data_IF_371337617352
#
_entry.id   IF_371337617352
#
_cell.length_a   1.000
_cell.length_b   1.000
_cell.length_c   1.000
_cell.angle_alpha   90.00
_cell.angle_beta   90.00
_cell.angle_gamma   90.00
#
_symmetry.space_group_name_H-M   'P 1'
#
loop_
_entity.id
_entity.type
_entity.pdbx_description
1 polymer ?
#
# COMPACT_ATOMS: atom_id res chain seq x y z
N UNK A 1 -4.26 -20.04 2.51
CA UNK A 1 -2.68 -20.48 1.18
C UNK A 1 -1.86 -19.46 1.40
N UNK A 2 -0.33 -19.97 0.95
CA UNK A 2 1.15 -19.39 1.04
C UNK A 2 1.33 -18.58 -0.19
N UNK A 3 1.62 -17.62 0.16
CA UNK A 3 2.35 -17.03 -1.72
C UNK A 3 3.93 -16.13 -1.15
N UNK A 4 4.43 -15.52 -2.15
CA UNK A 4 5.94 -14.96 -2.28
C UNK A 4 5.80 -14.20 -3.04
N UNK A 5 6.65 -12.71 -3.09
CA UNK A 5 7.08 -11.78 -4.22
C UNK A 5 8.32 -12.79 -4.26
N UNK A 6 8.34 -12.33 -6.17
CA UNK A 6 9.68 -12.77 -7.12
C UNK A 6 9.79 -11.81 -7.63
N UNK A 7 11.05 -11.65 -8.13
CA UNK A 7 11.33 -11.10 -9.28
C UNK A 7 12.28 -11.60 -9.74
N UNK A 8 11.96 -12.06 -11.11
CA UNK A 8 12.19 -12.97 -12.26
C UNK A 8 13.29 -12.01 -13.24
N UNK A 9 13.20 -10.81 -12.94
CA UNK A 9 14.42 -9.86 -13.59
C UNK A 9 15.35 -9.77 -13.10
N UNK A 10 15.39 -10.27 -11.36
CA UNK A 10 17.00 -10.30 -10.62
C UNK A 10 17.89 -11.03 -10.85
N UNK A 11 17.37 -12.22 -11.59
CA UNK A 11 17.89 -13.79 -11.23
C UNK A 11 17.90 -14.44 -12.64
N UNK A 12 19.30 -14.89 -12.89
CA UNK A 12 19.66 -15.58 -14.07
C UNK A 12 18.33 -16.55 -14.24
N UNK A 13 18.06 -16.59 -15.86
CA UNK A 13 17.20 -17.56 -16.08
C UNK A 13 16.83 -19.17 -15.74
N UNK A 14 18.38 -19.62 -15.97
CA UNK A 14 18.62 -20.54 -15.70
C UNK A 14 18.09 -21.40 -14.55
N UNK A 15 17.62 -20.40 -12.86
CA UNK A 15 17.69 -20.16 -11.79
C UNK A 15 15.95 -20.55 -11.80
N UNK A 16 15.33 -19.79 -12.80
CA UNK A 16 13.87 -19.50 -12.45
C UNK A 16 12.83 -21.43 -12.02
N UNK A 17 13.71 -22.45 -13.07
CA UNK A 17 12.94 -23.26 -12.88
C UNK A 17 13.10 -24.15 -10.94
N UNK A 18 14.29 -23.85 -10.85
CA UNK A 18 15.04 -24.68 -9.73
C UNK A 18 14.06 -23.51 -8.22
N UNK A 19 14.23 -22.51 -8.62
CA UNK A 19 13.41 -21.32 -8.29
C UNK A 19 12.04 -22.15 -7.30
N UNK A 20 11.00 -22.40 -8.69
CA UNK A 20 9.71 -22.12 -8.82
C UNK A 20 9.42 -23.92 -8.23
N UNK A 21 10.37 -24.81 -8.26
CA UNK A 21 10.13 -26.14 -7.93
C UNK A 21 10.45 -25.82 -6.28
N UNK A 22 11.31 -25.35 -6.19
CA UNK A 22 11.08 -25.11 -4.63
C UNK A 22 10.38 -24.58 -3.77
N UNK A 23 9.48 -23.07 -4.15
CA UNK A 23 8.32 -22.54 -4.26
C UNK A 23 7.12 -23.79 -4.02
N UNK A 24 7.00 -24.62 -4.99
CA UNK A 24 6.20 -25.69 -5.10
C UNK A 24 6.52 -26.34 -3.67
N UNK A 25 7.93 -27.37 -3.43
CA UNK A 25 8.29 -27.88 -2.44
C UNK A 25 7.54 -27.05 -0.92
N UNK A 26 7.92 -25.60 -0.94
CA UNK A 26 8.12 -25.24 0.21
C UNK A 26 6.60 -24.85 0.52
N UNK A 27 5.19 -25.56 -0.26
CA UNK A 27 3.45 -25.07 0.07
C UNK A 27 3.11 -24.26 -0.84
N UNK A 28 4.02 -23.17 -0.99
CA UNK A 28 3.72 -21.72 -2.06
C UNK A 28 2.55 -22.40 -2.93
N UNK A 29 1.69 -21.00 -3.08
CA UNK A 29 0.53 -21.16 -4.02
C UNK A 29 0.71 -19.71 -4.99
N UNK A 30 0.67 -18.72 -4.21
CA UNK A 30 1.06 -17.57 -5.39
C UNK A 30 2.43 -16.64 -5.11
N UNK A 31 2.54 -16.36 -6.59
CA UNK A 31 3.92 -15.89 -6.64
C UNK A 31 3.26 -14.06 -7.36
N UNK A 32 3.60 -12.98 -6.39
CA UNK A 32 3.42 -12.02 -7.21
C UNK A 32 5.06 -11.53 -7.90
N UNK A 33 4.84 -10.64 -9.40
CA UNK A 33 5.64 -10.66 -9.92
C UNK A 33 5.17 -9.30 -10.90
N UNK A 34 6.59 -8.46 -10.90
CA UNK A 34 6.42 -7.09 -12.33
C UNK A 34 5.92 -5.71 -11.22
N UNK A 35 5.83 -5.81 -10.20
CA UNK A 35 5.72 -4.24 -9.52
C UNK A 35 6.45 -3.69 -10.16
N UNK A 36 8.15 -3.65 -10.39
CA UNK A 36 8.95 -2.76 -10.54
C UNK A 36 9.96 -2.66 -11.80
N UNK A 37 9.22 -3.33 -13.05
CA UNK A 37 9.84 -4.12 -14.27
C UNK A 37 9.83 -3.18 -15.24
N UNK A 38 9.19 -2.03 -15.32
CA UNK A 38 8.52 -1.24 -16.53
C UNK A 38 9.54 -0.73 -17.26
N UNK A 39 11.14 -0.40 -16.75
CA UNK A 39 12.24 -0.18 -17.36
C UNK A 39 12.81 -1.77 -18.45
N UNK A 40 12.27 -2.84 -18.22
CA UNK A 40 12.72 -4.41 -18.39
C UNK A 40 11.44 -4.65 -19.41
N UNK A 41 10.12 -3.79 -19.35
CA UNK A 41 8.94 -4.63 -20.26
C UNK A 41 9.35 -3.86 -21.29
N UNK A 42 9.34 -1.87 -20.87
CA UNK A 42 9.45 -1.04 -22.32
C UNK A 42 11.06 -0.24 -21.99
N UNK A 43 12.08 -0.94 -22.27
CA UNK A 43 13.68 -0.22 -22.27
C UNK A 43 13.78 0.92 -23.02
N UNK A 44 13.26 1.26 -24.12
CA UNK A 44 12.68 2.64 -25.11
C UNK A 44 11.18 2.91 -25.25
N UNK A 45 11.37 4.20 -24.79
CA UNK A 45 9.68 4.55 -25.41
C UNK A 45 9.06 3.73 -26.97
N UNK A 46 7.25 2.85 -26.35
CA UNK A 46 6.67 2.30 -27.19
C UNK A 46 7.74 0.86 -27.73
N UNK A 47 8.83 0.37 -27.21
CA UNK A 47 9.99 -0.70 -27.75
C UNK A 47 9.36 -1.98 -26.55
N UNK A 48 8.87 -2.39 -26.51
CA UNK A 48 8.36 -3.83 -25.56
C UNK A 48 8.90 -4.57 -25.99
N UNK A 49 10.01 -5.27 -24.78
CA UNK A 49 10.42 -6.59 -24.70
C UNK A 49 9.65 -7.61 -23.49
N UNK A 50 8.78 -8.26 -23.74
CA UNK A 50 8.17 -9.29 -22.59
C UNK A 50 8.52 -10.33 -23.17
N UNK A 51 9.38 -10.85 -24.10
CA UNK A 51 9.92 -12.66 -23.95
C UNK A 51 10.18 -13.11 -22.85
N UNK A 52 11.17 -12.03 -21.86
CA UNK A 52 11.61 -13.08 -20.58
C UNK A 52 10.30 -12.98 -19.55
N UNK A 53 9.61 -12.32 -19.85
CA UNK A 53 8.12 -12.68 -18.77
C UNK A 53 7.27 -13.52 -19.04
N UNK A 54 6.96 -13.62 -20.19
CA UNK A 54 6.27 -15.10 -20.85
C UNK A 54 6.90 -15.92 -20.47
N UNK A 55 8.58 -16.36 -20.44
CA UNK A 55 8.67 -17.41 -20.02
C UNK A 55 8.78 -17.36 -18.73
N UNK A 56 9.23 -16.51 -17.71
CA UNK A 56 8.86 -16.14 -16.46
C UNK A 56 7.67 -16.97 -15.93
N UNK A 57 6.77 -16.50 -16.66
CA UNK A 57 5.13 -16.76 -16.24
C UNK A 57 4.90 -18.09 -16.66
N UNK A 58 5.39 -18.66 -17.63
CA UNK A 58 5.22 -20.00 -18.42
C UNK A 58 5.81 -20.86 -17.11
N UNK A 59 7.08 -20.62 -16.96
CA UNK A 59 7.78 -21.02 -15.94
C UNK A 59 7.01 -21.68 -14.73
N UNK A 60 6.83 -20.49 -14.03
CA UNK A 60 5.88 -20.57 -12.87
C UNK A 60 4.97 -21.40 -13.31
N UNK A 61 3.95 -21.44 -13.59
CA UNK A 61 2.53 -22.28 -14.50
C UNK A 61 2.90 -23.46 -14.31
N UNK A 62 3.79 -23.89 -14.89
CA UNK A 62 4.31 -25.14 -15.37
C UNK A 62 4.66 -26.14 -13.93
N UNK A 63 5.26 -25.30 -13.14
CA UNK A 63 5.73 -25.59 -11.76
C UNK A 63 4.08 -25.67 -11.27
N UNK A 64 2.78 -25.71 -11.26
CA UNK A 64 1.57 -25.56 -10.59
C UNK A 64 1.32 -24.31 -9.32
N UNK A 65 2.55 -22.80 -9.86
CA UNK A 65 1.80 -21.90 -9.07
C UNK A 65 0.88 -20.89 -10.42
N UNK A 66 0.52 -19.85 -9.52
CA UNK A 66 -0.35 -18.80 -9.85
C UNK A 66 0.02 -17.59 -9.73
N UNK A 67 0.27 -16.97 -10.34
CA UNK A 67 1.18 -15.57 -10.86
C UNK A 67 0.10 -14.48 -10.12
N UNK A 68 0.23 -13.42 -9.61
CA UNK A 68 0.11 -12.30 -9.04
C UNK A 68 0.76 -11.38 -10.38
N UNK A 69 -0.04 -10.47 -10.76
CA UNK A 69 0.59 -9.59 -11.90
C UNK A 69 0.45 -8.59 -11.28
N UNK A 70 1.50 -7.41 -11.41
CA UNK A 70 1.44 -6.01 -10.87
C UNK A 70 1.84 -5.27 -12.30
N UNK A 71 1.32 -3.90 -11.88
CA UNK A 71 0.94 -2.77 -12.79
C UNK A 71 2.92 -2.33 -12.14
N UNK A 72 3.46 -1.70 -13.33
CA UNK A 72 4.68 -1.04 -12.69
C UNK A 72 4.96 0.12 -12.63
N UNK A 73 3.76 0.31 -12.05
CA UNK A 73 4.08 2.30 -11.96
C UNK A 73 4.42 2.84 -11.23
N UNK A 74 4.36 1.84 -9.63
CA UNK A 74 5.35 2.20 -8.88
C UNK A 74 6.56 3.10 -9.21
N UNK A 75 7.14 2.65 -10.14
CA UNK A 75 8.97 3.10 -10.73
C UNK A 75 8.66 3.05 -12.19
N UNK A 76 8.23 4.73 -12.79
CA UNK A 76 8.21 4.79 -13.97
C UNK A 76 9.84 4.85 -14.91
N UNK A 77 9.81 4.41 -15.36
CA UNK A 77 11.47 4.12 -16.23
C UNK A 77 12.20 5.69 -16.99
N UNK A 78 13.41 5.82 -16.43
CA UNK A 78 14.22 7.10 -16.57
C UNK A 78 14.02 7.89 -17.98
N UNK A 79 13.72 7.25 -19.49
CA UNK A 79 13.39 7.72 -20.13
C UNK A 79 12.44 8.29 -19.88
N UNK A 80 10.79 8.25 -19.46
CA UNK A 80 9.95 8.47 -18.96
C UNK A 80 9.96 9.64 -18.35
N UNK A 81 10.79 9.60 -17.43
CA UNK A 81 11.21 11.11 -16.50
C UNK A 81 12.16 12.25 -17.39
N UNK A 82 13.23 12.00 -18.13
CA UNK A 82 13.68 12.49 -19.09
C UNK A 82 13.07 13.66 -20.24
N UNK A 83 12.20 12.80 -21.34
CA UNK A 83 11.03 13.00 -21.74
C UNK A 83 10.30 14.04 -21.23
N UNK A 84 9.48 14.14 -19.86
CA UNK A 84 8.20 14.36 -18.83
C UNK A 84 8.77 15.02 -17.41
N UNK A 85 9.68 15.96 -17.36
CA UNK A 85 10.12 16.01 -16.56
C UNK A 85 9.47 16.61 -15.24
N UNK A 86 8.28 17.05 -15.85
CA UNK A 86 6.83 17.57 -15.15
C UNK A 86 5.98 16.36 -14.43
N UNK A 87 6.01 15.52 -14.38
CA UNK A 87 6.17 14.04 -14.26
C UNK A 87 6.53 13.96 -12.68
N UNK A 88 7.37 14.47 -12.40
CA UNK A 88 8.19 14.45 -10.91
C UNK A 88 7.58 15.53 -9.73
N UNK A 89 7.10 14.78 -8.64
CA UNK A 89 6.23 15.73 -7.53
C UNK A 89 7.28 16.70 -6.71
N UNK A 90 6.64 17.69 -6.73
CA UNK A 90 7.04 18.56 -5.86
C UNK A 90 7.02 19.07 -4.38
N UNK A 91 7.78 18.43 -3.11
CA UNK A 91 7.96 18.26 -2.23
C UNK A 91 7.27 19.50 -1.40
N UNK A 92 5.70 19.76 -0.58
CA UNK A 92 5.12 20.83 -0.25
C UNK A 92 6.03 21.18 0.64
N UNK A 93 7.08 20.77 1.48
CA UNK A 93 7.89 21.90 2.44
C UNK A 93 8.60 22.03 2.15
N UNK A 94 9.29 21.85 1.27
CA UNK A 94 10.45 22.43 0.59
C UNK A 94 10.78 22.70 -0.92
N UNK A 95 9.58 22.28 -1.43
CA UNK A 95 9.60 23.08 -2.87
C UNK A 95 10.70 22.71 -3.70
N UNK A 96 11.32 21.34 -3.15
CA UNK A 96 12.03 20.99 -4.21
C UNK A 96 11.59 19.60 -4.94
N UNK A 97 12.01 19.83 -6.69
CA UNK A 97 11.53 18.14 -7.22
C UNK A 97 12.02 17.14 -6.77
N UNK A 98 11.31 15.94 -6.39
CA UNK A 98 11.49 14.82 -6.02
C UNK A 98 12.20 13.76 -7.45
N UNK A 99 13.09 13.73 -7.41
CA UNK A 99 13.69 13.60 -8.78
C UNK A 99 13.96 11.71 -9.07
N UNK A 100 14.40 11.31 -9.75
CA UNK A 100 14.63 9.73 -9.93
C UNK A 100 15.47 9.31 -9.51
N UNK A 101 15.89 7.89 -8.93
CA UNK A 101 16.57 7.28 -8.32
C UNK A 101 15.94 6.51 -7.20
N UNK A 102 14.61 6.49 -7.02
CA UNK A 102 13.77 5.40 -6.24
C UNK A 102 12.66 5.30 -6.86
N UNK A 103 11.85 4.96 -6.06
CA UNK A 103 10.51 4.55 -5.97
C UNK A 103 9.08 5.93 -5.91
N UNK A 104 8.33 5.78 -6.06
CA UNK A 104 7.09 7.17 -6.02
C UNK A 104 7.56 8.67 -6.80
N UNK A 105 8.13 8.19 -7.88
CA UNK A 105 8.47 9.60 -8.22
C UNK A 105 7.51 10.01 -9.23
N UNK A 106 6.52 10.36 -9.29
CA UNK A 106 5.29 10.81 -10.24
C UNK A 106 4.32 11.73 -9.07
N UNK A 107 3.83 12.33 -9.59
CA UNK A 107 2.91 13.29 -9.29
C UNK A 107 1.27 12.79 -9.67
N UNK A 108 0.07 12.43 -9.24
CA UNK A 108 -0.87 11.72 -9.34
C UNK A 108 -1.70 13.00 -9.94
N UNK A 109 -1.25 14.31 -10.10
CA UNK A 109 -1.66 15.22 -10.50
C UNK A 109 -1.76 15.59 -11.91
N UNK A 110 -0.21 15.01 -12.15
CA UNK A 110 0.03 15.16 -13.59
C UNK A 110 -0.76 14.53 -14.59
N UNK A 111 -1.47 14.65 -16.30
CA UNK A 111 -2.18 14.25 -17.10
C UNK A 111 -1.27 13.52 -18.11
N UNK A 112 -0.08 13.72 -18.01
CA UNK A 112 0.67 12.95 -18.97
C UNK A 112 1.54 11.87 -17.78
N UNK A 113 1.99 12.21 -16.60
CA UNK A 113 1.88 10.64 -15.17
C UNK A 113 1.04 9.60 -16.67
N UNK A 114 -0.35 10.06 -15.33
CA UNK A 114 -1.89 9.08 -15.26
C UNK A 114 -2.09 8.60 -16.87
N UNK A 115 -1.73 9.15 -17.92
CA UNK A 115 -1.48 8.50 -19.48
C UNK A 115 -0.92 7.60 -19.60
N UNK A 116 0.47 7.86 -19.40
CA UNK A 116 1.54 6.75 -19.25
C UNK A 116 1.73 5.87 -18.73
N UNK A 117 0.95 6.08 -17.04
CA UNK A 117 0.80 5.16 -16.41
C UNK A 117 -0.65 3.77 -17.19
N UNK A 118 -1.39 4.50 -17.22
CA UNK A 118 -2.75 3.66 -18.25
C UNK A 118 -2.11 3.04 -19.43
N UNK A 119 -1.66 3.79 -20.18
CA UNK A 119 -1.10 3.34 -21.59
C UNK A 119 0.09 1.59 -21.06
N UNK A 120 0.85 1.64 -20.30
CA UNK A 120 1.21 0.55 -19.80
C UNK A 120 0.47 -0.39 -19.35
N UNK A 121 -0.57 0.11 -18.22
CA UNK A 121 -1.57 -1.09 -17.67
C UNK A 121 -1.92 -1.56 -18.99
N UNK A 122 -2.35 -0.94 -20.09
CA UNK A 122 -3.43 -1.10 -20.98
C UNK A 122 -2.82 -2.95 -21.67
N UNK A 123 -1.56 -2.31 -22.30
CA UNK A 123 -0.50 -3.08 -22.73
C UNK A 123 -0.23 -4.52 -21.79
N UNK A 124 -0.07 -4.17 -20.90
CA UNK A 124 0.08 -5.48 -19.54
C UNK A 124 -1.51 -6.29 -20.12
N UNK A 125 -2.36 -5.61 -19.46
CA UNK A 125 -3.85 -6.59 -19.69
C UNK A 125 -4.46 -7.23 -20.75
N UNK A 126 -3.86 -6.26 -22.37
CA UNK A 126 -3.86 -7.15 -23.32
C UNK A 126 -3.42 -8.22 -23.90
N UNK A 127 -2.20 -8.01 -22.90
CA UNK A 127 -1.29 -9.05 -23.09
C UNK A 127 -1.63 -10.29 -21.98
N UNK A 128 -1.70 -9.83 -20.77
CA UNK A 128 -1.68 -11.34 -20.01
C UNK A 128 -2.73 -11.38 -19.53
N UNK A 129 -4.03 -10.89 -19.81
CA UNK A 129 -5.24 -10.64 -18.72
C UNK A 129 -6.24 -11.99 -19.02
N UNK A 130 -5.75 -13.08 -19.91
CA UNK A 130 -5.99 -14.16 -20.27
C UNK A 130 -5.41 -14.81 -20.15
N UNK A 131 -4.24 -14.95 -20.14
CA UNK A 131 -2.81 -16.24 -19.63
C UNK A 131 -3.50 -16.46 -18.67
N UNK A 132 -3.55 -18.14 -18.70
CA UNK A 132 -3.94 -19.20 -17.78
C UNK A 132 -3.23 -19.51 -16.50
N UNK A 133 -1.84 -19.08 -16.09
CA UNK A 133 -1.13 -19.14 -14.89
C UNK A 133 -1.20 -17.67 -14.43
N UNK A 134 -1.84 -16.50 -15.07
CA UNK A 134 -2.00 -15.29 -14.35
C UNK A 134 -3.20 -15.25 -13.48
N UNK A 135 -3.91 -16.01 -12.46
CA UNK A 135 -4.62 -15.51 -11.71
C UNK A 135 -5.20 -14.15 -11.30
N UNK A 136 -4.98 -13.24 -10.98
CA UNK A 136 -5.51 -11.61 -10.90
C UNK A 136 -4.28 -10.65 -10.74
N UNK A 137 -4.20 -9.96 -10.48
CA UNK A 137 -3.48 -8.48 -10.22
C UNK A 137 -3.35 -7.53 -9.52
N UNK A 138 -2.16 -7.13 -9.22
CA UNK A 138 -2.14 -6.35 -8.28
C UNK A 138 -1.97 -4.70 -8.65
N UNK A 139 -2.92 -3.62 -8.23
CA UNK A 139 -2.47 -2.11 -9.00
C UNK A 139 -1.09 -2.01 -8.07
N UNK A 140 -0.14 -1.37 -8.70
CA UNK A 140 0.56 -0.18 -8.49
C UNK A 140 1.35 -1.41 -7.19
N UNK A 141 1.73 -0.50 -5.88
CA UNK A 141 2.85 -0.86 -4.88
C UNK A 141 2.36 -0.02 -3.76
N UNK A 142 1.73 0.16 -2.98
CA UNK A 142 1.61 1.00 -1.51
C UNK A 142 1.01 2.05 -2.23
N UNK A 143 0.35 2.80 -2.56
CA UNK A 143 0.12 4.33 -2.97
C UNK A 143 0.30 4.90 -1.89
N UNK A 144 0.90 6.15 -2.34
CA UNK A 144 1.20 7.57 -1.14
C UNK A 144 1.87 6.94 -0.40
N UNK A 145 2.93 5.58 -0.52
CA UNK A 145 4.10 5.90 0.76
C UNK A 145 5.33 6.76 0.38
N UNK A 146 5.77 7.18 1.40
CA UNK A 146 6.75 8.01 1.78
C UNK A 146 6.15 9.30 1.64
N UNK A 147 5.03 10.12 1.47
CA UNK A 147 4.21 11.00 1.82
C UNK A 147 3.95 11.21 0.20
N UNK A 148 3.63 10.84 -0.77
CA UNK A 148 3.62 10.98 -1.83
C UNK A 148 2.82 11.36 -2.19
N UNK A 149 1.40 11.47 -1.36
CA UNK A 149 -0.03 11.70 -1.98
C UNK A 149 -0.02 13.40 -2.16
N UNK A 150 0.85 14.13 -1.59
CA UNK A 150 0.46 15.35 -1.63
C UNK A 150 1.87 15.63 -2.75
N UNK A 151 1.45 16.84 -3.45
CA UNK A 151 2.62 17.63 -4.57
C UNK A 151 2.29 19.12 -4.79
N UNK A 152 3.62 19.67 -4.41
CA UNK A 152 3.33 21.20 -5.07
C UNK A 152 3.73 21.72 -5.74
N UNK A 153 3.58 20.77 -6.98
CA UNK A 153 3.75 20.92 -8.57
C UNK A 153 2.52 22.13 -9.27
N UNK A 154 2.99 22.31 -10.49
CA UNK A 154 2.11 23.17 -11.16
C UNK A 154 0.95 22.48 -11.67
N UNK A 155 0.82 21.02 -12.12
CA UNK A 155 -0.04 20.34 -12.47
C UNK A 155 -0.97 20.18 -11.27
N UNK A 156 -0.72 20.05 -9.85
CA UNK A 156 -1.25 19.90 -9.02
C UNK A 156 -1.88 21.55 -8.26
N UNK A 157 -1.52 22.64 -8.72
CA UNK A 157 -1.92 23.64 -8.51
C UNK A 157 -3.08 24.03 -9.40
N UNK A 158 -2.89 23.67 -11.20
CA UNK A 158 -4.16 23.72 -12.01
C UNK A 158 -5.35 22.84 -11.56
N UNK A 159 -4.59 21.64 -11.45
CA UNK A 159 -6.11 20.52 -11.03
C UNK A 159 -6.60 21.06 -9.72
N UNK A 160 -6.09 21.58 -8.96
CA UNK A 160 -6.70 22.04 -7.66
C UNK A 160 -7.46 23.56 -7.85
N UNK A 161 -7.79 23.92 -8.50
CA UNK A 161 -8.24 25.16 -9.63
C UNK A 161 -9.20 24.64 -9.81
N UNK A 162 -9.35 23.85 -11.03
CA UNK A 162 -10.16 22.79 -11.76
C UNK A 162 -11.25 22.26 -10.24
N UNK A 163 -10.96 21.38 -9.37
CA UNK A 163 -11.42 20.72 -8.20
C UNK A 163 -12.13 21.90 -7.32
N UNK A 164 -11.59 22.80 -7.01
CA UNK A 164 -12.31 23.78 -6.46
C UNK A 164 -13.73 24.47 -7.14
N UNK A 165 -13.59 24.83 -8.45
CA UNK A 165 -14.58 25.25 -9.22
C UNK A 165 -15.62 24.13 -9.33
N UNK A 166 -15.52 22.65 -9.87
CA UNK A 166 -16.39 22.34 -9.71
C UNK A 166 -17.00 21.71 -8.10
N UNK A 167 -16.64 21.66 -7.46
CA UNK A 167 -16.86 21.84 -5.95
C UNK A 167 -17.94 22.93 -5.41
N UNK A 168 -17.59 24.03 -5.75
CA UNK A 168 -17.67 25.43 -5.16
C UNK A 168 -18.60 25.93 -6.10
N UNK A 169 -18.71 25.50 -7.22
CA UNK A 169 -19.23 26.51 -8.64
C UNK A 169 -19.00 27.77 -8.59
N UNK A 170 -19.32 28.23 -7.98
CA UNK A 170 -18.51 29.93 -7.73
C UNK A 170 -17.68 30.46 -6.78
N UNK A 171 -17.09 31.21 -7.28
CA UNK A 171 -16.42 31.60 -6.21
C UNK A 171 -16.39 32.48 -4.51
N UNK A 172 -17.19 33.40 -4.59
CA UNK A 172 -17.95 33.29 -3.45
C UNK A 172 -18.56 32.43 -2.65
N UNK A 173 -18.86 31.37 -3.00
CA UNK A 173 -19.11 30.16 -2.19
C UNK A 173 -17.96 29.44 -1.55
N UNK A 174 -17.03 29.71 -2.67
CA UNK A 174 -15.33 29.21 -1.84
C UNK A 174 -15.10 29.74 -0.54
N UNK A 175 -15.05 31.31 -0.94
CA UNK A 175 -14.48 32.14 -0.07
C UNK A 175 -15.56 32.08 1.32
N UNK A 176 -17.15 32.17 0.88
CA UNK A 176 -18.16 32.01 2.20
C UNK A 176 -17.18 30.40 3.12
N UNK A 177 -17.14 29.57 2.08
CA UNK A 177 -16.61 28.40 2.95
C UNK A 177 -15.42 28.14 3.40
N UNK A 178 -14.23 28.72 2.84
CA UNK A 178 -13.29 28.64 3.52
C UNK A 178 -13.12 30.36 4.87
N UNK A 179 -13.70 31.11 4.92
CA UNK A 179 -14.31 32.29 6.22
C UNK A 179 -12.94 33.23 5.15
N UNK A 180 -12.45 33.43 4.15
CA UNK A 180 -11.56 34.10 3.51
C UNK A 180 -12.00 35.73 3.73
N UNK A 181 -12.63 36.07 3.92
CA UNK A 181 -13.21 37.67 4.91
C UNK A 181 -11.83 37.51 5.80
N UNK A 182 -11.76 36.98 6.76
CA UNK A 182 -10.78 36.95 7.77
C UNK A 182 -8.96 37.27 6.90
N UNK A 183 -8.43 38.38 7.30
CA UNK A 183 -7.25 39.00 7.12
C UNK A 183 -7.18 39.03 5.85
N UNK A 184 -8.50 39.26 5.23
CA UNK A 184 -8.78 40.03 3.14
C UNK A 184 -8.06 38.25 2.70
N UNK A 185 -8.36 37.29 2.93
CA UNK A 185 -8.00 36.49 2.16
C UNK A 185 -8.87 36.43 0.60
N UNK A 186 -9.64 37.20 0.39
CA UNK A 186 -10.77 36.81 -0.87
C UNK A 186 -10.36 36.39 -1.94
N UNK A 187 -10.55 35.41 -1.94
CA UNK A 187 -10.09 35.48 -3.86
C UNK A 187 -11.16 36.11 -4.91
N UNK A 188 -10.85 36.40 -6.26
CA UNK A 188 -11.86 37.16 -7.26
C UNK A 188 -12.45 36.25 -8.01
N UNK A 189 -11.19 34.94 -8.51
CA UNK A 189 -11.31 34.10 -9.25
C UNK A 189 -10.66 33.37 -8.78
N UNK A 190 -10.94 31.49 -9.72
CA UNK A 190 -10.46 30.27 -9.40
C UNK A 190 -9.04 29.99 -9.65
N UNK A 191 -8.88 30.97 -10.41
CA UNK A 191 -7.29 31.23 -11.02
C UNK A 191 -6.70 31.76 -10.48
N UNK A 192 -7.09 32.72 -9.63
CA UNK A 192 -5.94 32.99 -8.07
C UNK A 192 -6.03 32.37 -7.05
N UNK A 193 -6.39 30.93 -7.29
CA UNK A 193 -6.14 29.70 -5.74
C UNK A 193 -4.82 29.24 -5.91
N UNK A 194 -3.96 29.55 -4.93
CA UNK A 194 -2.74 28.90 -4.66
C UNK A 194 -2.87 27.71 -3.93
N UNK A 195 -2.02 26.87 -4.09
CA UNK A 195 -2.11 25.62 -2.68
C UNK A 195 -1.63 26.07 -1.60
N UNK A 196 -2.04 25.61 -0.36
CA UNK A 196 -1.66 26.02 0.73
C UNK A 196 -0.13 25.64 1.17
N UNK A 197 1.05 26.27 0.73
CA UNK A 197 1.98 25.68 0.97
C UNK A 197 3.32 27.21 0.67
N UNK A 198 4.20 27.18 1.28
CA UNK A 198 5.22 28.49 1.22
C UNK A 198 4.48 29.74 1.66
N UNK A 199 3.24 29.66 2.42
CA UNK A 199 2.72 31.00 3.17
C UNK A 199 3.80 31.72 4.12
N UNK A 200 3.55 32.70 4.86
CA UNK A 200 4.26 32.95 5.99
C UNK A 200 4.01 32.51 7.05
N UNK A 201 2.82 32.09 7.63
CA UNK A 201 2.34 31.35 8.32
C UNK A 201 1.19 30.48 8.23
N UNK A 202 0.22 29.70 8.92
CA UNK A 202 -0.71 28.53 8.40
C UNK A 202 -2.02 29.07 7.48
N UNK A 203 -2.04 28.65 6.45
CA UNK A 203 -2.96 28.62 5.86
C UNK A 203 -4.38 28.45 6.56
N UNK A 204 -5.57 28.95 6.08
CA UNK A 204 -6.88 28.63 6.62
C UNK A 204 -7.09 27.20 6.80
N UNK A 205 -7.58 26.41 7.71
CA UNK A 205 -7.73 25.06 7.93
C UNK A 205 -8.67 24.66 7.07
N UNK A 206 -9.64 25.21 6.34
CA UNK A 206 -10.75 24.63 5.15
C UNK A 206 -10.22 24.62 3.62
N UNK A 207 -8.85 25.42 3.78
CA UNK A 207 -7.93 25.71 2.18
C UNK A 207 -7.23 24.08 2.31
N UNK A 208 -6.41 23.81 3.54
CA UNK A 208 -6.16 22.77 3.88
C UNK A 208 -6.39 21.49 3.70
N UNK A 209 -7.48 21.39 4.43
CA UNK A 209 -8.54 20.18 4.06
C UNK A 209 -8.73 20.08 2.66
N UNK A 210 -9.40 20.96 1.81
CA UNK A 210 -9.78 20.77 0.75
C UNK A 210 -8.29 20.52 -0.09
N UNK A 211 -7.14 20.80 0.10
CA UNK A 211 -6.05 20.80 -0.74
C UNK A 211 -5.90 19.02 -0.29
N UNK A 212 -5.78 18.48 0.74
CA UNK A 212 -5.95 16.76 1.37
C UNK A 212 -7.13 16.17 0.55
N UNK A 213 -8.28 16.58 0.52
CA UNK A 213 -8.94 15.73 0.07
C UNK A 213 -9.17 15.93 -1.30
N UNK A 214 -8.38 16.88 -2.01
CA UNK A 214 -7.70 17.13 -3.77
C UNK A 214 -7.05 16.13 -3.76
N UNK A 215 -5.95 16.39 -3.22
CA UNK A 215 -4.83 15.15 -3.29
C UNK A 215 -5.40 13.98 -3.02
N UNK A 216 -5.72 13.20 -1.82
CA UNK A 216 -6.40 12.46 -2.12
C UNK A 216 -7.57 11.84 -3.22
N UNK A 217 -8.66 12.64 -4.26
CA UNK A 217 -9.15 12.49 -5.16
C UNK A 217 -8.28 12.15 -6.61
N UNK A 218 -7.13 12.88 -6.62
CA UNK A 218 -6.37 12.13 -7.88
C UNK A 218 -5.54 10.75 -7.86
N UNK A 219 -5.25 10.22 -6.63
CA UNK A 219 -5.04 8.76 -6.12
C UNK A 219 -6.09 8.36 -6.60
N UNK A 220 -7.24 8.08 -6.32
CA UNK A 220 -8.37 7.63 -6.28
C UNK A 220 -8.67 7.40 -7.65
N UNK A 221 -8.70 8.63 -8.44
CA UNK A 221 -8.55 8.74 -9.66
C UNK A 221 -7.58 7.64 -10.42
N UNK A 222 -6.63 8.09 -10.38
CA UNK A 222 -5.45 6.90 -10.75
C UNK A 222 -5.79 5.64 -10.50
N UNK A 223 -6.03 5.27 -9.35
CA UNK A 223 -6.25 4.07 -8.88
C UNK A 223 -7.61 3.17 -9.63
N UNK A 224 -8.86 4.05 -9.62
CA UNK A 224 -10.24 3.62 -10.36
C UNK A 224 -9.50 3.60 -11.71
N UNK A 225 -9.08 4.51 -12.38
CA UNK A 225 -8.94 4.39 -14.07
C UNK A 225 -8.00 3.15 -14.38
N UNK A 226 -6.96 2.65 -13.47
CA UNK A 226 -5.79 1.51 -13.69
C UNK A 226 -7.19 0.59 -13.24
N UNK A 227 -8.10 0.11 -12.03
CA UNK A 227 -8.73 -1.20 -11.88
C UNK A 227 -9.77 -1.15 -13.25
N UNK A 228 -10.29 -0.36 -13.83
CA UNK A 228 -11.65 -0.31 -15.03
C UNK A 228 -10.38 -0.84 -15.99
N UNK A 229 -9.53 -0.30 -16.66
CA UNK A 229 -9.01 -1.16 -17.38
C UNK A 229 -8.69 -2.66 -17.64
N UNK A 230 -8.26 -3.15 -16.26
CA UNK A 230 -7.80 -4.36 -15.61
C UNK A 230 -8.84 -5.29 -15.92
N UNK A 231 -10.38 -4.32 -15.19
CA UNK A 231 -11.40 -5.18 -15.40
C UNK A 231 -12.30 -5.43 -16.85
N UNK A 232 -11.42 -4.64 -17.85
CA UNK A 232 -12.29 -4.30 -19.01
C UNK A 232 -11.60 -5.73 -19.40
N UNK A 233 -9.47 -5.51 -19.53
CA UNK A 233 -9.06 -6.76 -20.67
C UNK A 233 -8.59 -8.04 -19.89
N UNK A 234 -8.73 -8.13 -18.32
CA UNK A 234 -9.06 -9.43 -17.46
C UNK A 234 -9.70 -9.49 -16.67
N UNK A 235 -10.93 -9.99 -17.64
CA UNK A 235 -12.49 -10.60 -16.85
C UNK A 235 -12.12 -11.57 -16.30
N UNK A 236 -12.53 -12.11 -15.11
CA UNK A 236 -12.95 -13.07 -13.87
C UNK A 236 -11.26 -13.27 -13.50
N UNK A 237 -10.60 -12.14 -13.57
CA UNK A 237 -9.21 -12.07 -12.45
C UNK A 237 -9.40 -11.33 -11.62
N UNK A 238 -8.97 -11.70 -10.17
CA UNK A 238 -9.32 -10.54 -9.20
C UNK A 238 -8.37 -9.47 -9.43
N UNK A 239 -8.78 -8.46 -8.51
CA UNK A 239 -7.74 -7.14 -8.44
C UNK A 239 -7.92 -6.49 -7.33
N UNK A 240 -6.54 -6.63 -6.52
CA UNK A 240 -5.88 -6.24 -5.21
C UNK A 240 -5.05 -4.83 -5.12
N UNK A 241 -4.80 -3.90 -4.05
CA UNK A 241 -3.98 -3.49 -3.67
C UNK A 241 -3.23 -3.94 -2.77
N UNK A 242 -1.22 -3.72 -2.24
CA UNK A 242 -1.08 -3.66 -0.95
C UNK A 242 -1.04 -2.15 -0.26
N UNK A 243 -1.99 -1.78 0.89
CA UNK A 243 -2.26 -1.05 2.37
C UNK A 243 -1.00 -1.19 2.77
N UNK A 244 -0.77 0.26 3.15
CA UNK A 244 -0.15 0.09 4.40
C UNK A 244 -0.90 1.33 5.47
N UNK A 245 -1.55 1.10 5.89
CA UNK A 245 -3.12 2.13 6.37
C UNK A 245 -2.32 2.99 7.59
N UNK A 246 -1.44 2.93 8.24
CA UNK A 246 -0.43 3.60 9.00
C UNK A 246 0.19 4.78 8.59
N UNK A 247 0.82 4.14 7.26
CA UNK A 247 1.44 5.13 6.69
C UNK A 247 1.21 6.11 5.58
N UNK A 248 -0.03 5.24 5.34
CA UNK A 248 -0.94 6.32 4.12
C UNK A 248 -2.28 6.93 4.83
N UNK A 249 -2.22 7.77 5.42
CA UNK A 249 -3.12 8.72 6.32
C UNK A 249 -3.49 10.15 5.26
N UNK A 250 -2.82 10.36 4.16
CA UNK A 250 -2.60 11.66 2.95
C UNK A 250 -3.81 10.77 1.78
N UNK A 251 -4.27 9.59 1.97
CA UNK A 251 -5.71 9.08 0.88
C UNK A 251 -6.63 8.84 1.78
N UNK A 252 -7.59 8.15 1.49
CA UNK A 252 -9.28 7.78 1.45
C UNK A 252 -8.71 6.54 0.84
N UNK A 253 -8.45 5.62 2.21
CA UNK A 253 -8.53 4.12 1.54
C UNK A 253 -9.86 3.43 1.51
N UNK A 254 -10.74 3.36 1.91
CA UNK A 254 -11.96 3.26 1.73
C UNK A 254 -12.35 3.58 0.11
N UNK A 255 -12.04 4.63 -0.35
CA UNK A 255 -12.27 5.10 -1.38
C UNK A 255 -11.40 4.39 -2.68
N UNK A 256 -9.86 3.90 -2.30
CA UNK A 256 -8.92 3.07 -2.82
C UNK A 256 -9.39 1.58 -3.36
N UNK A 257 -10.59 0.94 -2.07
CA UNK A 257 -10.68 -0.26 -1.74
C UNK A 257 -11.82 -0.45 -2.86
N UNK A 258 -12.93 0.26 -2.97
CA UNK A 258 -13.65 0.64 -3.34
C UNK A 258 -13.80 -0.36 -4.89
N UNK A 259 -13.10 -0.30 -5.67
CA UNK A 259 -13.13 -1.15 -7.22
C UNK A 259 -12.26 -2.50 -6.88
N UNK A 260 -11.79 -3.07 -5.75
CA UNK A 260 -11.33 -4.38 -5.50
C UNK A 260 -11.82 -5.43 -5.00
N UNK A 261 -11.70 -6.25 -5.48
CA UNK A 261 -12.06 -7.73 -4.89
C UNK A 261 -11.50 -8.24 -3.60
N UNK A 262 -11.09 -7.54 -3.01
CA UNK A 262 -10.37 -7.80 -1.39
C UNK A 262 -9.04 -6.53 -1.24
N UNK A 263 -8.83 -6.30 -0.02
CA UNK A 263 -7.36 -5.79 0.13
C UNK A 263 -6.67 -6.03 0.48
N UNK A 264 -5.28 -6.10 0.37
CA UNK A 264 -3.36 -7.17 0.77
C UNK A 264 -3.17 -6.05 1.66
N UNK A 265 -2.17 -6.31 2.43
CA UNK A 265 -1.62 -5.56 3.53
C UNK A 265 0.08 -6.08 3.56
N UNK A 266 0.53 -5.13 3.71
CA UNK A 266 2.29 -5.15 4.22
C UNK A 266 2.93 -5.70 5.44
N UNK A 267 2.81 -6.56 6.18
CA UNK A 267 3.00 -6.78 7.43
C UNK A 267 4.75 -7.10 7.69
N UNK A 268 4.84 -5.89 8.22
CA UNK A 268 6.38 -5.84 9.14
C UNK A 268 6.56 -5.27 10.32
N UNK A 269 6.18 -5.92 11.44
CA UNK A 269 6.01 -6.35 12.79
C UNK A 269 7.12 -5.80 13.08
N UNK A 270 8.28 -6.04 13.03
CA UNK A 270 9.92 -5.77 13.61
C UNK A 270 10.05 -4.13 13.03
N UNK A 271 10.18 -4.01 12.18
CA UNK A 271 9.96 -2.61 11.13
C UNK A 271 9.48 -1.99 12.33
N UNK A 272 7.76 -2.13 12.33
CA UNK A 272 7.23 -1.34 12.32
C UNK A 272 6.76 -1.05 13.74
N UNK A 273 7.25 -1.86 14.45
CA UNK A 273 7.86 -1.62 16.30
C UNK A 273 8.93 -1.13 16.36
N UNK A 274 9.88 -0.83 15.71
CA UNK A 274 10.70 0.09 15.74
C UNK A 274 10.32 1.26 15.85
N UNK A 275 9.48 1.93 14.59
CA UNK A 275 9.25 3.14 13.94
C UNK A 275 8.15 3.50 15.21
N UNK A 276 7.83 3.08 15.46
CA UNK A 276 6.60 3.10 16.88
C UNK A 276 7.19 4.05 18.02
N UNK A 277 8.09 2.65 18.34
CA UNK A 277 8.49 2.73 19.25
C UNK A 277 9.57 3.55 20.11
N UNK A 278 10.11 4.29 18.40
CA UNK A 278 10.98 5.16 18.22
C UNK A 278 11.62 6.42 19.88
N UNK A 279 10.26 6.81 20.12
CA UNK A 279 9.97 7.60 21.08
C UNK A 279 9.40 6.84 22.65
N UNK A 280 9.53 5.57 22.34
CA UNK A 280 9.27 5.15 23.92
C UNK A 280 10.48 4.65 24.25
N UNK A 281 10.48 4.88 25.79
CA UNK A 281 11.57 4.29 26.77
C UNK A 281 11.79 2.63 26.49
N UNK A 282 13.69 2.55 26.33
CA UNK A 282 14.10 1.41 25.97
C UNK A 282 13.47 0.58 26.59
N UNK A 283 12.99 0.36 28.22
CA UNK A 283 12.81 -0.75 28.67
C UNK A 283 11.17 -1.41 27.99
N UNK A 284 10.50 -0.31 27.34
CA UNK A 284 8.63 -0.84 26.65
C UNK A 284 9.66 -1.31 25.55
N UNK A 285 10.76 -0.56 24.91
CA UNK A 285 10.88 -1.00 23.25
C UNK A 285 11.67 -2.12 23.60
N UNK A 286 12.57 -2.82 23.94
CA UNK A 286 13.50 -4.02 24.24
C UNK A 286 13.03 -5.26 24.05
N UNK A 287 12.05 -5.60 24.72
CA UNK A 287 11.26 -7.18 25.17
C UNK A 287 10.73 -7.35 23.22
N UNK A 288 9.85 -5.97 22.48
CA UNK A 288 9.24 -5.79 22.01
C UNK A 288 10.43 -6.18 19.96
N UNK A 289 11.91 -5.95 20.45
CA UNK A 289 12.24 -5.54 19.25
C UNK A 289 12.44 -6.92 18.68
N UNK A 290 12.18 -8.43 19.01
CA UNK A 290 12.38 -9.70 18.09
C UNK A 290 10.82 -10.30 18.18
N UNK A 291 9.88 -9.89 18.61
CA UNK A 291 8.53 -10.04 18.86
C UNK A 291 7.43 -8.96 17.63
N UNK A 292 7.94 -7.99 17.69
CA UNK A 292 6.81 -7.18 17.83
C UNK A 292 5.77 -6.70 18.30
N UNK A 293 4.95 -5.95 18.21
CA UNK A 293 4.40 -5.72 19.12
C UNK A 293 2.71 -6.44 18.97
N UNK A 294 2.24 -6.99 19.70
CA UNK A 294 1.01 -7.67 19.64
C UNK A 294 -0.93 -7.22 19.01
N UNK A 295 -0.85 -5.45 19.60
CA UNK A 295 -1.30 -5.18 19.62
C UNK A 295 -1.82 -4.05 17.91
N UNK A 296 -0.35 -3.61 17.97
CA UNK A 296 -0.46 -3.19 16.28
C UNK A 296 -0.35 -3.89 15.26
N UNK A 297 -0.08 -5.36 15.33
CA UNK A 297 0.05 -6.15 14.24
C UNK A 297 -1.54 -6.55 13.96
N UNK A 298 -2.36 -6.59 15.03
CA UNK A 298 -3.91 -6.96 15.25
C UNK A 298 -4.62 -6.11 14.19
N UNK A 299 -4.69 -4.80 15.02
CA UNK A 299 -5.18 -3.82 14.40
C UNK A 299 -5.14 -3.31 12.87
N UNK A 300 -3.78 -3.86 12.12
CA UNK A 300 -3.97 -3.70 11.43
C UNK A 300 -4.25 -4.45 10.00
N UNK A 301 -4.25 -6.07 10.42
CA UNK A 301 -5.35 -6.86 10.22
C UNK A 301 -6.55 -6.57 9.81
N UNK A 302 -7.35 -5.89 10.92
CA UNK A 302 -8.74 -5.33 11.03
C UNK A 302 -9.08 -4.50 10.20
N UNK A 303 -8.00 -3.25 10.51
CA UNK A 303 -8.32 -2.30 9.17
C UNK A 303 -8.50 -2.91 7.69
N UNK A 304 -7.61 -3.58 7.73
CA UNK A 304 -7.27 -4.15 6.27
C UNK A 304 -8.94 -4.98 5.59
N UNK A 305 -8.88 -5.77 6.42
CA UNK A 305 -10.39 -6.93 6.66
C UNK A 305 -11.60 -5.81 6.14
N UNK A 306 -11.35 -4.18 7.03
CA UNK A 306 -12.69 -3.45 7.20
C UNK A 306 -13.02 -2.57 5.78
N UNK A 307 -11.65 -2.35 5.17
CA UNK A 307 -11.66 -1.86 3.59
C UNK A 307 -12.53 -2.39 2.86
N UNK A 308 -13.23 -3.45 2.55
CA UNK A 308 -13.63 -4.33 1.80
C UNK A 308 -14.40 -5.25 2.38
N UNK A 309 -14.43 -5.49 3.98
CA UNK A 309 -15.79 -6.47 4.36
C UNK A 309 -15.44 -7.67 4.02
N UNK A 310 -14.16 -7.97 3.75
CA UNK A 310 -14.07 -9.50 3.06
C UNK A 310 -12.95 -10.05 3.76
N UNK A 311 -12.49 -11.14 3.39
CA UNK A 311 -11.37 -12.25 3.94
C UNK A 311 -10.07 -10.80 3.00
N UNK A 312 -8.93 -10.60 3.69
CA UNK A 312 -7.55 -10.27 2.92
C UNK A 312 -6.60 -10.76 2.88
N UNK A 313 -5.62 -10.11 2.08
CA UNK A 313 -4.12 -11.08 2.12
C UNK A 313 -2.97 -10.31 2.42
N UNK A 314 -2.21 -10.82 3.37
CA UNK A 314 -0.96 -10.41 3.72
C UNK A 314 -0.36 -10.61 2.29
N UNK A 315 0.03 -9.07 1.80
CA UNK A 315 0.97 -9.14 0.80
C UNK A 315 2.27 -9.70 0.85
N UNK A 316 2.73 -8.61 1.82
CA UNK A 316 4.17 -8.61 2.36
C UNK A 316 4.23 -8.87 3.57
N UNK A 317 4.52 -10.21 4.11
CA UNK A 317 4.88 -11.07 5.16
C UNK A 317 6.32 -11.10 5.22
N UNK A 318 7.02 -10.10 6.68
CA UNK A 318 8.15 -10.27 6.99
C UNK A 318 9.12 -11.44 7.66
N UNK A 319 9.81 -12.05 6.87
CA UNK A 319 10.29 -13.25 6.73
C UNK A 319 11.62 -12.88 7.97
N UNK A 320 12.23 -11.76 8.32
CA UNK A 320 13.75 -11.94 8.86
C UNK A 320 13.98 -10.41 9.12
N UNK A 321 15.05 -9.77 8.81
CA UNK A 321 15.70 -8.25 9.13
C UNK A 321 15.13 -7.91 7.85
N UNK A 322 14.88 -6.52 8.37
CA UNK A 322 14.25 -5.23 7.59
C UNK A 322 15.70 -4.61 7.01
N UNK A 323 15.56 -3.90 5.94
CA UNK A 323 16.86 -2.44 5.71
C UNK A 323 16.22 -1.48 6.28
N UNK A 324 15.23 -1.17 6.49
CA UNK A 324 14.77 0.62 6.04
C UNK A 324 14.28 1.04 8.10
N UNK A 325 14.09 0.24 8.55
CA UNK A 325 14.07 0.18 10.40
C UNK A 325 15.25 1.06 10.61
N UNK A 326 15.74 1.34 12.08
CA UNK A 326 17.21 1.79 12.64
C UNK A 326 17.36 0.95 13.18
N UNK A 327 16.49 -0.22 13.42
CA UNK A 327 17.11 -1.76 14.38
C UNK A 327 16.59 -2.54 13.55
N UNK A 328 17.22 -3.47 12.71
CA UNK A 328 16.93 -4.29 12.23
C UNK A 328 17.37 -5.89 12.82
N UNK A 329 16.54 -6.25 13.98
CA UNK A 329 16.92 -7.70 14.31
C UNK A 329 16.38 -8.47 13.68
N UNK A 330 16.75 -9.61 13.97
CA UNK A 330 15.84 -10.99 13.39
C UNK A 330 15.04 -11.73 14.38
N UNK A 331 14.01 -11.95 14.08
CA UNK A 331 12.88 -12.30 14.70
C UNK A 331 13.15 -13.41 15.65
N UNK A 332 12.73 -13.60 16.90
CA UNK A 332 12.69 -14.58 17.79
C UNK A 332 12.29 -15.42 17.23
N UNK A 333 12.92 -17.38 17.24
CA UNK A 333 12.44 -18.76 16.54
C UNK A 333 10.72 -18.78 17.11
N UNK A 334 10.50 -18.86 15.73
CA UNK A 334 8.92 -19.39 16.25
C UNK A 334 7.86 -18.32 15.70
N UNK A 335 8.49 -16.90 15.59
CA UNK A 335 7.34 -15.60 15.05
C UNK A 335 7.04 -15.76 13.71
N UNK A 336 8.12 -16.11 12.97
CA UNK A 336 7.80 -16.14 11.57
C UNK A 336 6.32 -16.80 11.42
N UNK A 337 6.23 -18.07 12.19
CA UNK A 337 4.92 -18.80 12.16
C UNK A 337 3.82 -18.31 12.76
N UNK A 338 4.10 -18.08 13.35
CA UNK A 338 2.72 -17.28 14.83
C UNK A 338 2.44 -15.94 13.68
N UNK A 339 2.82 -14.67 13.77
CA UNK A 339 2.75 -13.76 13.03
C UNK A 339 1.64 -14.12 11.70
N UNK A 340 1.89 -15.19 11.00
CA UNK A 340 1.24 -15.44 10.20
C UNK A 340 -0.10 -16.57 10.37
N UNK A 341 0.18 -17.30 11.43
CA UNK A 341 -1.72 -17.98 12.42
C UNK A 341 -2.25 -16.61 12.77
N UNK A 342 -1.58 -15.22 13.20
CA UNK A 342 -2.42 -14.63 13.90
C UNK A 342 -3.18 -13.73 12.42
N UNK A 343 -2.26 -13.54 11.21
CA UNK A 343 -3.19 -13.23 10.03
C UNK A 343 -4.04 -14.12 8.93
N UNK A 344 -3.72 -15.42 9.41
CA UNK A 344 -5.12 -15.94 9.28
C UNK A 344 -6.33 -16.21 10.63
N UNK A 345 -6.12 -16.05 11.77
CA UNK A 345 -7.31 -16.17 12.91
C UNK A 345 -8.02 -14.30 12.33
N UNK A 346 -7.13 -13.49 11.92
CA UNK A 346 -8.28 -12.21 11.40
C UNK A 346 -8.56 -12.30 10.10
N UNK A 347 -8.34 -13.68 9.75
CA UNK A 347 -9.12 -13.67 8.05
C UNK A 347 -8.38 -13.21 6.98
N UNK A 348 -7.06 -13.56 7.40
CA UNK A 348 -6.36 -13.25 6.10
C UNK A 348 -6.52 -14.70 4.70
N UNK A 349 -6.75 -14.83 3.83
CA UNK A 349 -7.34 -15.64 2.81
C UNK A 349 -5.87 -16.52 2.54
N UNK A 350 -4.30 -15.17 2.75
CA UNK A 350 -3.27 -15.85 1.91
C UNK A 350 -1.98 -14.82 3.24
N UNK A 351 -1.35 -15.60 3.47
CA UNK A 351 0.36 -15.00 3.34
C UNK A 351 1.23 -15.19 2.51
N UNK A 352 1.78 -14.23 1.97
CA UNK A 352 2.67 -13.79 0.99
C UNK A 352 3.62 -12.97 1.48
N UNK A 353 5.03 -13.85 1.76
CA UNK A 353 6.85 -13.80 2.28
C UNK A 353 7.19 -12.61 1.07
N UNK A 354 7.65 -11.49 1.62
CA UNK A 354 8.44 -10.56 0.84
C UNK A 354 9.99 -10.93 1.85
N UNK A 355 11.04 -11.61 0.82
CA UNK A 355 10.79 -11.93 -0.43
C UNK A 355 11.35 -13.14 -0.66
N UNK A 356 11.11 -14.03 -2.00
CA UNK A 356 11.67 -15.13 -2.14
C UNK A 356 13.29 -15.30 -1.67
N UNK A 357 14.27 -14.65 -2.32
CA UNK A 357 15.60 -14.65 -2.41
C UNK A 357 16.08 -13.12 -1.89
N UNK A 358 17.03 -12.88 -0.82
CA UNK A 358 17.13 -11.46 -0.31
C UNK A 358 19.09 -11.20 -1.62
N UNK A 359 18.22 -10.05 -2.12
CA UNK A 359 18.96 -9.69 -3.25
C UNK A 359 20.32 -9.27 -2.81
N UNK A 360 21.08 -9.25 -3.36
CA UNK A 360 22.86 -8.88 -2.37
C UNK A 360 23.16 -7.60 -3.45
N UNK A 361 22.30 -6.55 -3.96
CA UNK A 361 22.44 -5.53 -4.43
C UNK A 361 21.30 -4.75 -4.33
N UNK A 362 21.33 -3.26 -4.93
CA UNK A 362 20.67 -2.24 -4.62
C UNK A 362 19.96 -1.87 -3.49
N UNK A 363 18.70 -1.06 -3.32
CA UNK A 363 18.67 -0.14 -2.03
C UNK A 363 17.89 -1.35 -1.00
N UNK A 364 17.60 -2.66 -1.36
CA UNK A 364 16.78 -3.63 -0.49
C UNK A 364 18.14 -4.99 0.09
N UNK A 365 19.05 -4.62 -0.65
CA UNK A 365 20.23 -6.02 -0.42
C UNK A 365 20.68 -6.26 1.23
N UNK A 366 19.59 -5.54 1.93
CA UNK A 366 19.92 -5.73 3.47
C UNK A 366 18.41 -6.66 4.17
N UNK A 367 17.88 -6.80 3.21
CA UNK A 367 16.23 -6.89 3.25
C UNK A 367 15.93 -8.44 3.12
N UNK A 368 15.38 -9.33 4.16
CA UNK A 368 15.60 -10.09 4.26
C UNK A 368 15.06 -11.55 3.44
N UNK A 369 15.33 -12.20 2.84
CA UNK A 369 14.54 -13.40 1.53
C UNK A 369 14.16 -14.59 2.65
N UNK A 370 13.62 -15.88 1.73
CA UNK A 370 13.41 -17.07 2.38
C UNK A 370 13.96 -17.69 1.96
N UNK A 371 15.54 -17.56 0.85
CA UNK A 371 16.85 -17.70 0.53
C UNK A 371 17.41 -16.58 0.79
N UNK A 372 19.07 -16.82 0.87
CA UNK A 372 19.87 -15.89 1.69
C UNK A 372 20.70 -15.57 -0.30
N UNK A 373 21.49 -14.70 -0.38
CA UNK A 373 22.18 -14.34 -1.46
C UNK A 373 22.50 -15.68 -2.26
N UNK A 374 22.93 -17.02 -1.49
CA UNK A 374 23.91 -17.70 -2.15
C UNK A 374 22.97 -18.75 -2.49
N UNK A 375 21.64 -18.93 -2.41
CA UNK A 375 20.36 -19.55 -2.64
C UNK A 375 20.26 -20.80 -1.08
N UNK A 376 20.86 -20.64 -0.62
CA UNK A 376 20.63 -21.39 0.82
C UNK A 376 19.22 -20.90 1.46
N UNK A 377 18.62 -21.69 2.54
CA UNK A 377 17.69 -21.91 3.40
C UNK A 377 18.39 -20.63 4.46
N UNK A 378 17.26 -19.46 4.31
CA UNK A 378 17.06 -18.34 5.81
C UNK A 378 16.57 -19.28 6.54
N UNK A 379 16.28 -18.31 7.76
CA UNK A 379 16.00 -19.09 9.15
C UNK A 379 14.41 -19.22 9.24
N UNK A 380 13.72 -18.32 8.44
CA UNK A 380 12.25 -18.42 8.43
C UNK A 380 11.72 -19.71 7.55
N UNK A 381 12.66 -20.15 6.86
CA UNK A 381 12.28 -21.90 5.96
C UNK A 381 11.76 -22.44 6.74
N UNK A 382 12.45 -23.35 7.74
CA UNK A 382 11.32 -24.20 8.90
C UNK A 382 10.77 -24.13 9.40
N UNK A 383 9.63 -22.63 9.63
CA UNK A 383 9.06 -21.82 10.11
C UNK A 383 7.69 -22.00 9.12
N UNK A 384 8.18 -21.59 7.86
CA UNK A 384 7.25 -21.63 6.37
C UNK A 384 6.80 -22.95 6.05
N UNK A 385 7.77 -24.17 6.01
CA UNK A 385 7.42 -25.32 5.98
C UNK A 385 6.47 -26.00 7.27
N UNK A 386 6.51 -25.68 8.13
CA UNK A 386 5.91 -26.54 9.43
C UNK A 386 4.54 -25.50 9.18
N UNK A 387 4.46 -24.07 8.69
CA UNK A 387 3.21 -23.57 8.66
C UNK A 387 2.58 -24.13 7.39
N UNK A 388 3.24 -24.53 6.27
CA UNK A 388 2.33 -25.02 5.11
C UNK A 388 2.02 -26.14 5.75
N UNK A 389 2.39 -27.29 6.34
CA UNK A 389 2.04 -28.66 6.63
C UNK A 389 0.52 -28.43 7.29
N UNK A 390 0.80 -27.81 8.67
CA UNK A 390 -0.50 -27.38 9.46
C UNK A 390 -1.24 -26.88 8.72
N UNK A 391 -1.66 -25.90 7.73
CA UNK A 391 -2.36 -25.56 6.94
C UNK A 391 -3.18 -26.59 6.06
N UNK A 392 -2.32 -27.67 5.86
CA UNK A 392 -3.14 -28.87 4.73
C UNK A 392 -3.61 -29.53 6.36
N UNK A 393 -3.83 -29.40 7.29
CA UNK A 393 -4.80 -30.41 8.74
C UNK A 393 -5.64 -29.43 9.43
N UNK A 394 -5.68 -28.28 9.80
CA UNK A 394 -5.99 -27.29 10.49
C UNK A 394 -6.76 -26.68 9.77
N UNK A 395 -8.45 -26.76 9.76
CA UNK A 395 -8.98 -25.79 9.20
C UNK A 395 -8.91 -23.86 9.65
N UNK A 396 -9.58 -23.45 8.62
CA UNK A 396 -9.02 -21.89 8.96
C UNK A 396 -10.50 -21.36 9.71
N UNK A 397 -10.56 -20.60 10.22
CA UNK A 397 -11.46 -19.93 11.11
C UNK A 397 -12.34 -19.16 9.97
N UNK A 398 -13.70 -19.60 10.41
CA UNK A 398 -14.77 -18.79 9.76
C UNK A 398 -14.91 -17.31 10.12
N UNK A 399 -15.00 -16.32 8.98
CA UNK A 399 -15.43 -15.27 9.55
C UNK A 399 -16.59 -14.34 10.28
N UNK A 400 -16.78 -14.32 11.45
CA UNK A 400 -17.82 -13.61 11.90
C UNK A 400 -17.89 -12.00 11.94
N UNK A 401 -18.70 -11.33 11.67
CA UNK A 401 -19.26 -10.21 12.39
C UNK A 401 -18.84 -9.67 13.53
N UNK A 402 -18.02 -8.94 14.03
CA UNK A 402 -17.27 -8.37 15.65
C UNK A 402 -18.48 -7.81 16.22
N UNK A 403 -18.85 -7.86 17.30
CA UNK A 403 -19.66 -7.35 18.06
C UNK A 403 -19.46 -5.78 18.07
N UNK A 404 -18.71 -5.33 18.06
CA UNK A 404 -18.24 -3.80 17.91
C UNK A 404 -17.74 -3.18 16.76
N UNK A 405 -17.89 -1.65 16.23
CA UNK A 405 -17.48 -1.57 15.12
C UNK A 405 -16.73 -0.23 15.43
N UNK A 406 -15.31 -0.01 15.02
CA UNK A 406 -14.89 1.01 15.09
C UNK A 406 -14.80 2.26 13.97
N UNK A 407 -15.25 3.17 13.84
CA UNK A 407 -15.00 3.97 12.36
C UNK A 407 -13.81 4.63 12.65
N UNK A 408 -13.14 4.74 11.22
CA UNK A 408 -12.30 5.30 10.66
C UNK A 408 -12.43 6.26 9.65
N UNK A 409 -12.53 7.60 9.86
CA UNK A 409 -12.46 8.64 9.02
C UNK A 409 -11.93 9.44 8.58
N UNK A 410 -11.27 9.27 7.60
CA UNK A 410 -9.91 9.94 6.85
C UNK A 410 -9.89 11.61 7.24
N UNK A 411 -10.79 12.19 7.16
CA UNK A 411 -11.41 13.86 7.27
C UNK A 411 -11.27 13.97 8.92
N UNK A 412 -11.51 13.13 9.38
CA UNK A 412 -11.14 13.49 11.38
C UNK A 412 -9.68 13.06 10.79
N UNK A 413 -9.35 12.25 10.76
CA UNK A 413 -7.95 12.35 10.38
C UNK A 413 -7.15 13.53 9.68
N UNK A 414 -7.67 14.23 8.80
CA UNK A 414 -6.66 15.21 7.84
C UNK A 414 -7.23 16.21 8.99
N UNK A 415 -8.71 16.71 9.69
CA UNK A 415 -8.86 17.73 10.79
C UNK A 415 -7.92 17.52 11.75
N UNK A 416 -7.59 16.84 12.40
CA UNK A 416 -6.32 16.08 13.42
C UNK A 416 -5.01 16.48 13.27
N UNK A 417 -5.03 16.51 11.99
CA UNK A 417 -3.57 16.64 11.42
C UNK A 417 -3.34 18.54 11.50
N UNK A 418 -4.32 18.83 10.82
CA UNK A 418 -4.56 20.13 10.52
C UNK A 418 -4.56 21.02 11.48
N UNK A 419 -5.26 20.73 12.78
CA UNK A 419 -6.06 21.56 13.67
C UNK A 419 -5.95 20.45 14.90
N UNK A 420 -4.66 20.47 15.91
CA UNK A 420 -4.44 19.44 17.02
C UNK A 420 -5.35 20.09 18.22
N UNK A 421 -6.08 19.62 18.71
CA UNK A 421 -6.10 19.89 19.91
C UNK A 421 -5.83 19.91 21.09
N UNK A 422 -4.30 18.78 21.45
CA UNK A 422 -3.07 19.28 22.18
C UNK A 422 -2.02 18.63 21.56
N UNK A 423 -0.87 18.78 22.43
CA UNK A 423 0.76 18.14 22.04
C UNK A 423 0.88 16.82 21.71
N UNK A 424 -0.19 15.81 22.33
CA UNK A 424 -0.68 14.36 22.38
C UNK A 424 -1.57 14.09 21.59
N UNK A 425 -2.43 14.97 20.83
CA UNK A 425 -3.39 14.26 19.91
C UNK A 425 -2.84 13.72 18.78
N UNK A 426 -3.32 12.44 18.55
CA UNK A 426 -3.17 11.43 17.44
C UNK A 426 -4.60 10.74 17.33
N UNK A 427 -5.14 11.32 16.49
CA UNK A 427 -6.51 10.32 15.75
C UNK A 427 -6.39 8.29 15.83
N UNK A 428 -5.05 8.32 14.86
CA UNK A 428 -4.32 7.24 14.66
C UNK A 428 -4.70 6.60 16.57
N UNK A 429 -3.46 7.46 17.52
CA UNK A 429 -3.07 6.44 18.17
C UNK A 429 -4.41 6.23 19.55
N UNK A 430 -5.50 7.26 19.12
CA UNK A 430 -6.63 7.16 19.57
C UNK A 430 -7.45 5.92 19.08
N UNK A 431 -7.89 5.52 18.27
CA UNK A 431 -8.23 4.34 17.40
C UNK A 431 -7.71 3.11 17.91
N UNK A 432 -6.72 2.87 17.78
CA UNK A 432 -5.49 1.78 18.44
C UNK A 432 -5.33 1.63 19.55
N UNK A 433 -5.78 2.55 20.86
CA UNK A 433 -5.89 2.62 22.11
C UNK A 433 -7.28 1.70 22.66
N UNK A 434 -8.45 2.51 21.46
CA UNK A 434 -9.37 1.60 22.02
C UNK A 434 -9.57 0.49 21.58
N UNK A 435 -9.21 -0.16 19.70
CA UNK A 435 -8.93 -1.19 19.86
C UNK A 435 -8.24 -2.09 21.08
N UNK A 436 -6.92 -1.43 21.47
CA UNK A 436 -6.13 -2.48 22.45
C UNK A 436 -6.47 -2.45 24.07
N UNK A 437 -8.11 -1.65 24.06
CA UNK A 437 -8.72 -2.10 25.57
C UNK A 437 -9.57 -3.37 24.87
N UNK A 438 -10.26 -3.62 23.94
CA UNK A 438 -11.34 -4.58 23.31
C UNK A 438 -10.40 -5.75 23.37
N UNK A 439 -9.28 -5.66 22.81
CA UNK A 439 -8.31 -6.99 22.90
C UNK A 439 -7.91 -7.68 23.96
N UNK A 440 -7.65 -6.84 24.95
CA UNK A 440 -7.36 -6.97 26.66
C UNK A 440 -8.81 -7.56 27.11
N UNK A 441 -10.20 -7.13 26.66
CA UNK A 441 -11.11 -7.58 27.13
C UNK A 441 -11.70 -8.99 26.33
N UNK A 442 -10.94 -8.98 25.44
CA UNK A 442 -11.33 -10.29 24.41
C UNK A 442 -12.33 -10.12 23.65
N UNK A 443 -13.00 -8.97 23.54
CA UNK A 443 -13.88 -8.69 22.34
C UNK A 443 -12.96 -8.20 20.79
N UNK A 444 -13.63 -8.55 19.92
CA UNK A 444 -12.89 -8.34 18.77
C UNK A 444 -14.21 -7.10 18.16
N UNK A 445 -13.26 -6.44 17.47
CA UNK A 445 -13.44 -5.16 16.48
C UNK A 445 -13.67 -5.26 14.68
N UNK A 446 -14.45 -4.62 14.19
CA UNK A 446 -14.57 -4.45 12.50
C UNK A 446 -13.82 -3.13 12.61
N UNK A 447 -13.55 -2.67 11.46
CA UNK A 447 -13.30 -1.11 11.44
C UNK A 447 -14.54 -0.73 10.06
N UNK A 448 -14.73 -0.11 9.86
CA UNK A 448 -15.37 0.33 9.04
C UNK A 448 -15.97 1.76 8.92
N UNK A 449 -15.84 2.31 7.29
CA UNK A 449 -16.57 3.63 6.78
C UNK A 449 -17.52 4.61 7.63
N UNK A 450 -17.27 5.77 7.47
CA UNK A 450 -18.20 6.90 7.53
C UNK A 450 -19.47 6.30 7.05
N UNK A 451 -20.41 6.16 7.22
CA UNK A 451 -21.37 5.96 6.34
C UNK A 451 -22.04 4.29 6.82
N UNK A 452 -21.02 3.12 6.54
CA UNK A 452 -21.10 1.95 6.77
C UNK A 452 -22.71 2.09 7.89
N UNK A 453 -23.26 0.54 6.87
CA UNK A 453 -24.64 0.26 8.01
C UNK A 453 -23.75 -0.93 9.52
N UNK A 454 -24.10 0.51 10.27
CA UNK A 454 -24.28 -0.01 11.90
C UNK A 454 -24.82 -1.21 12.40
N UNK A 455 -26.14 -1.91 11.96
CA UNK A 455 -27.29 -2.42 12.24
C UNK A 455 -26.55 -3.77 12.59
N UNK A 456 -27.14 -4.00 14.07
CA UNK A 456 -26.23 -5.87 14.50
C UNK A 456 -24.85 -5.62 15.18
N UNK A 457 -24.26 -4.26 15.45
CA UNK A 457 -23.40 -4.16 16.34
C UNK A 457 -23.94 -3.62 18.23
N UNK A 458 -22.90 -4.22 18.56
CA UNK A 458 -23.85 -3.90 19.75
C UNK A 458 -23.12 -2.49 20.54
N UNK A 459 -21.91 -2.39 19.82
CA UNK A 459 -21.69 -1.44 20.29
C UNK A 459 -20.53 -0.33 19.30
N UNK A 460 -20.87 0.75 18.65
CA UNK A 460 -19.91 2.00 18.19
C UNK A 460 -18.83 2.80 18.35
N UNK A 461 -17.79 2.69 18.33
CA UNK A 461 -16.94 3.81 18.71
C UNK A 461 -16.27 4.65 17.49
N UNK A 462 -16.60 6.16 17.84
CA UNK A 462 -16.91 6.98 16.32
C UNK A 462 -16.02 8.36 17.11
#
# INVERSE_FOLDING_TARGET
>A
MLGVCYYPEHWPENWWADDAARMRGLGLTYVRIGEFAWSRMEPEPGLFDFEWLDRAIAVLGRAGLKVVMCTPTATPPKWLVDAHPEILPVDPDTGRVRGFGSRRHSDFSSSVWLNEALRITRVLAERYGQNPHVAGWQTDNELCCHDTALSASPAARAGFRLWCRERYGHIGALNFAWGNVFWSMEYRSFDEIELPVGAVTETSPAHRMAWRRYSSDMVVRFHDATCAILRDQAPGRFITHNFIPMHETGVDNHALAAPLDFAAYDNYPLGRADLALAKAPAAEFAPLMRTGHPDMQAVLFDQTRGLTGRPFWVMEQQPGPVNWARHNPRPAPGMVRLWSWEAFAHGAAVVSFFRWRQAPFAQEQMHAGLLRPDSTEAEAWPEIALLAAELGEIPLPELTRAPVAIIVDVEAQYLSDIERHGRGYDYTAILHGWYGVLRRLGVDADFVAPGADLTGYRLVLA
#
